data_IF_238203942134
#
_entry.id   IF_238203942134
#
_cell.length_a   1.000
_cell.length_b   1.000
_cell.length_c   1.000
_cell.angle_alpha   90.00
_cell.angle_beta   90.00
_cell.angle_gamma   90.00
#
_symmetry.space_group_name_H-M   'P 1'
#
loop_
_entity.id
_entity.type
_entity.pdbx_description
1 polymer ?
#
# COMPACT_ATOMS: atom_id res chain seq x y z
N UNK A 1 -14.99 15.05 -0.72
CA UNK A 1 -15.87 13.90 -0.34
C UNK A 1 -16.88 14.85 1.68
N UNK A 2 -16.03 14.72 2.30
CA UNK A 2 -16.48 15.04 3.64
C UNK A 2 -17.56 16.40 3.44
N UNK A 3 -17.25 17.41 2.94
CA UNK A 3 -17.85 18.46 3.04
C UNK A 3 -19.12 18.28 2.15
N UNK A 4 -19.17 17.12 1.49
CA UNK A 4 -20.66 17.31 0.62
C UNK A 4 -21.13 15.69 0.96
N UNK A 5 -20.88 15.70 2.33
CA UNK A 5 -21.79 14.51 3.17
C UNK A 5 -21.42 13.25 2.89
N UNK A 6 -20.59 12.78 2.17
CA UNK A 6 -20.11 11.34 1.13
C UNK A 6 -18.83 11.02 2.53
N UNK A 7 -19.68 10.45 3.81
CA UNK A 7 -18.97 9.99 4.97
C UNK A 7 -19.26 8.20 5.30
N UNK A 8 -19.33 7.65 3.72
CA UNK A 8 -19.38 6.09 3.80
C UNK A 8 -20.66 5.68 4.37
N UNK A 9 -20.66 4.63 4.81
CA UNK A 9 -21.44 4.04 4.99
C UNK A 9 -22.44 4.25 6.47
N UNK A 10 -21.83 5.05 7.42
CA UNK A 10 -22.88 5.58 8.52
C UNK A 10 -23.71 6.82 7.86
N UNK A 11 -23.24 7.39 7.12
CA UNK A 11 -24.21 8.79 6.00
C UNK A 11 -25.29 7.50 5.28
N UNK A 12 -24.91 6.48 4.71
CA UNK A 12 -25.43 5.70 3.42
C UNK A 12 -24.72 6.25 1.82
N UNK A 13 -23.96 6.97 2.33
CA UNK A 13 -23.09 7.08 0.82
C UNK A 13 -21.79 7.81 1.07
N UNK A 14 -20.98 6.90 0.23
CA UNK A 14 -19.77 7.47 0.21
C UNK A 14 -19.44 7.26 -1.61
N UNK A 15 -17.83 6.78 -2.04
CA UNK A 15 -17.18 6.11 -3.24
C UNK A 15 -18.52 5.44 -3.81
N UNK A 16 -19.18 4.58 -3.07
CA UNK A 16 -20.75 3.80 -3.38
C UNK A 16 -21.86 4.33 -2.49
N UNK A 17 -22.83 4.00 -3.21
CA UNK A 17 -24.34 4.32 -2.47
C UNK A 17 -24.46 2.95 -1.25
N UNK A 18 -24.53 3.09 -0.16
CA UNK A 18 -24.76 2.06 0.54
C UNK A 18 -26.82 1.62 1.08
N UNK A 19 -27.27 1.26 0.60
CA UNK A 19 -28.84 0.66 0.62
C UNK A 19 -29.05 -0.61 1.27
N UNK A 20 -28.96 -0.05 2.55
CA UNK A 20 -29.11 -1.03 3.98
C UNK A 20 -28.10 -2.30 3.58
N UNK A 21 -28.57 -3.05 4.34
CA UNK A 21 -27.96 -4.95 5.23
C UNK A 21 -28.26 -5.84 3.89
N UNK A 22 -26.83 -5.83 3.35
CA UNK A 22 -27.13 -6.81 1.83
C UNK A 22 -27.16 -6.11 0.26
N UNK A 23 -27.48 -4.66 0.35
CA UNK A 23 -27.99 -3.83 -0.90
C UNK A 23 -26.82 -3.94 -1.87
N UNK A 24 -26.63 -3.70 -2.78
CA UNK A 24 -25.81 -3.53 -3.86
C UNK A 24 -25.42 -2.26 -3.68
N UNK A 25 -23.59 -2.46 -4.25
CA UNK A 25 -22.81 -1.32 -3.87
C UNK A 25 -23.23 -0.87 -5.07
N UNK A 26 -23.80 0.27 -5.07
CA UNK A 26 -23.54 1.08 -6.39
C UNK A 26 -22.87 2.13 -6.75
N UNK A 27 -21.99 2.64 -7.72
CA UNK A 27 -21.03 3.75 -7.51
C UNK A 27 -22.13 5.19 -7.54
N UNK A 28 -21.33 5.84 -6.93
CA UNK A 28 -22.12 7.00 -6.60
C UNK A 28 -21.64 8.02 -7.16
N UNK A 29 -22.96 8.35 -8.25
CA UNK A 29 -22.48 9.57 -9.56
C UNK A 29 -21.94 11.29 -8.98
N UNK A 30 -22.48 11.36 -7.50
CA UNK A 30 -21.82 12.89 -7.32
C UNK A 30 -20.50 12.97 -7.78
N UNK A 31 -19.83 11.31 -6.49
CA UNK A 31 -18.76 11.48 -6.24
C UNK A 31 -17.83 11.58 -8.03
N UNK A 32 -18.10 10.59 -9.37
CA UNK A 32 -17.41 11.06 -10.09
C UNK A 32 -17.75 12.20 -10.65
N UNK A 33 -18.59 12.88 -10.45
CA UNK A 33 -18.27 15.00 -10.66
C UNK A 33 -17.38 14.96 -10.16
N UNK A 34 -17.34 14.96 -8.62
CA UNK A 34 -16.06 15.51 -7.47
C UNK A 34 -14.38 14.63 -8.24
N UNK A 35 -14.26 13.85 -8.80
CA UNK A 35 -13.15 12.86 -9.50
C UNK A 35 -12.63 13.49 -10.48
N UNK A 36 -14.00 13.88 -11.42
CA UNK A 36 -13.67 14.69 -12.92
C UNK A 36 -12.98 16.07 -12.23
N UNK A 37 -13.55 17.17 -11.36
CA UNK A 37 -13.20 18.51 -10.94
C UNK A 37 -11.59 18.58 -10.44
N UNK A 38 -11.12 17.67 -9.91
CA UNK A 38 -10.07 17.41 -9.11
C UNK A 38 -9.48 16.29 -9.68
N UNK A 39 -9.70 15.75 -11.20
CA UNK A 39 -8.44 15.28 -11.64
C UNK A 39 -7.38 15.60 -12.02
N UNK A 40 -6.18 15.01 -11.98
CA UNK A 40 -4.64 15.10 -12.13
C UNK A 40 -4.64 14.33 -13.72
N UNK A 41 -3.46 14.88 -14.77
CA UNK A 41 -3.00 14.13 -15.37
C UNK A 41 -2.24 12.87 -14.95
N UNK A 42 -2.65 11.35 -15.65
CA UNK A 42 -2.38 10.30 -15.25
C UNK A 42 -0.80 9.89 -15.55
N UNK A 43 -0.53 9.75 -14.08
CA UNK A 43 1.17 9.53 -14.00
C UNK A 43 1.11 8.00 -14.13
N UNK A 44 2.42 7.34 -15.11
CA UNK A 44 2.95 6.16 -15.37
C UNK A 44 1.45 5.19 -15.93
N UNK A 45 1.89 3.95 -16.06
CA UNK A 45 0.93 2.73 -16.20
C UNK A 45 -0.25 2.17 -15.05
N UNK A 46 -1.22 2.01 -15.64
CA UNK A 46 -2.65 2.01 -14.93
C UNK A 46 -2.92 0.39 -14.88
N UNK A 47 -1.95 -0.19 -15.59
CA UNK A 47 -2.02 -2.26 -15.55
C UNK A 47 -2.21 -2.11 -14.23
N UNK A 48 -3.10 -3.38 -13.73
CA UNK A 48 -3.46 -3.78 -12.60
C UNK A 48 -1.92 -4.06 -11.60
N UNK A 49 -1.13 -4.82 -11.87
CA UNK A 49 -0.03 -4.68 -11.66
C UNK A 49 1.08 -3.65 -10.99
N UNK A 50 0.99 -2.89 -11.49
CA UNK A 50 1.31 -1.39 -11.40
C UNK A 50 0.62 -0.58 -10.02
N UNK A 51 -0.91 -0.75 -10.09
CA UNK A 51 -1.93 -0.47 -9.24
C UNK A 51 -1.64 -0.76 -8.19
N UNK A 52 -1.55 -2.31 -7.94
CA UNK A 52 -1.00 -3.11 -7.18
C UNK A 52 0.23 -2.49 -6.29
N UNK A 53 1.58 -2.65 -7.42
CA UNK A 53 2.39 -2.45 -6.75
C UNK A 53 2.44 -0.83 -6.25
N UNK A 54 1.96 0.27 -6.87
CA UNK A 54 1.73 1.25 -6.05
C UNK A 54 1.10 1.65 -4.37
N UNK A 55 0.39 0.17 -4.23
CA UNK A 55 -0.30 0.33 -2.55
C UNK A 55 0.79 -0.37 -1.78
N UNK A 56 1.08 -1.59 -2.32
CA UNK A 56 1.69 -2.60 -1.41
C UNK A 56 2.99 -1.84 -1.35
N UNK A 57 4.40 -1.05 -2.35
CA UNK A 57 5.28 -0.52 -1.53
C UNK A 57 5.63 0.29 -0.76
N UNK A 58 4.77 1.40 -1.11
CA UNK A 58 4.29 1.92 0.02
C UNK A 58 4.17 1.65 1.46
N UNK A 59 2.89 1.11 1.80
CA UNK A 59 2.86 -0.15 2.77
C UNK A 59 4.12 -0.98 3.53
N UNK A 60 4.71 -1.86 2.45
CA UNK A 60 6.10 -2.42 2.88
C UNK A 60 6.82 -1.41 3.18
N UNK A 61 7.29 -0.24 2.91
CA UNK A 61 8.16 0.11 3.08
C UNK A 61 8.06 1.22 4.37
N UNK A 62 6.97 1.61 4.88
CA UNK A 62 6.50 2.16 5.97
C UNK A 62 6.78 1.02 7.16
N UNK A 63 6.55 -0.10 6.78
CA UNK A 63 6.55 -1.48 7.87
C UNK A 63 8.10 -1.70 7.86
N UNK A 64 9.15 -1.14 6.94
CA UNK A 64 10.23 -1.35 7.49
C UNK A 64 10.63 0.03 7.68
N UNK A 65 10.19 0.71 7.99
CA UNK A 65 10.46 2.04 8.41
C UNK A 65 10.06 1.98 9.68
N UNK A 66 8.87 1.44 10.07
CA UNK A 66 8.42 1.43 12.10
C UNK A 66 9.54 0.15 12.55
N UNK A 67 10.08 -0.31 11.69
CA UNK A 67 11.14 -1.46 12.32
C UNK A 67 12.61 -0.99 12.63
N UNK A 68 12.76 -0.05 11.41
CA UNK A 68 14.09 0.80 11.40
C UNK A 68 14.26 1.43 12.52
N UNK A 69 12.94 2.18 12.81
CA UNK A 69 12.38 3.50 14.09
C UNK A 69 12.62 2.64 15.20
N UNK A 70 12.58 1.30 15.31
CA UNK A 70 12.27 0.30 16.62
C UNK A 70 11.15 0.80 17.16
N UNK A 71 9.86 1.05 16.38
CA UNK A 71 8.44 0.94 16.52
C UNK A 71 8.31 -0.79 16.60
N UNK A 72 8.81 -1.39 15.20
CA UNK A 72 8.46 -2.34 15.74
C UNK A 72 9.62 -3.42 16.75
N UNK A 73 8.98 -4.03 17.18
CA UNK A 73 10.50 -4.95 18.32
C UNK A 73 11.51 -5.73 17.35
N UNK A 74 10.11 -6.61 16.27
CA UNK A 74 10.85 -7.33 14.96
C UNK A 74 10.03 -8.18 13.93
N UNK A 75 10.23 -8.22 12.85
CA UNK A 75 9.95 -8.72 11.45
C UNK A 75 8.80 -9.74 12.14
N UNK A 76 8.50 -10.24 12.70
CA UNK A 76 7.13 -11.57 13.21
C UNK A 76 6.68 -10.96 14.23
N UNK A 77 6.34 -9.99 14.75
CA UNK A 77 5.58 -9.19 15.15
C UNK A 77 4.77 -8.03 14.42
N UNK A 78 5.69 -7.40 13.44
CA UNK A 78 4.88 -7.07 12.18
C UNK A 78 4.11 -7.52 11.22
N UNK A 79 4.42 -9.13 10.48
CA UNK A 79 3.87 -9.10 9.65
C UNK A 79 2.71 -9.93 10.59
N UNK A 80 2.59 -10.49 11.59
CA UNK A 80 1.11 -10.67 12.58
C UNK A 80 0.41 -9.53 12.52
N UNK A 81 1.05 -8.28 13.24
CA UNK A 81 0.15 -7.56 12.59
C UNK A 81 -0.53 -6.77 11.63
N UNK A 82 0.23 -6.79 10.25
CA UNK A 82 -0.34 -6.72 9.34
C UNK A 82 -1.20 -7.67 8.38
N UNK A 83 -1.19 -8.92 9.50
CA UNK A 83 -2.14 -10.08 8.57
C UNK A 83 -3.35 -9.45 9.08
N UNK A 84 -3.19 -9.86 10.62
CA UNK A 84 -4.74 -9.77 10.92
C UNK A 84 -5.08 -8.66 11.41
N UNK A 85 -4.63 -6.98 11.57
CA UNK A 85 -4.94 -6.34 11.68
C UNK A 85 -5.55 -5.15 10.08
N UNK A 86 -4.38 -5.47 9.54
CA UNK A 86 -4.77 -4.55 8.53
C UNK A 86 -5.41 -5.13 7.28
N UNK A 87 -5.37 -6.62 7.56
CA UNK A 87 -5.77 -7.35 6.27
C UNK A 87 -4.43 -7.27 5.00
N UNK A 88 -3.45 -7.61 5.38
CA UNK A 88 -2.70 -8.07 4.44
C UNK A 88 -2.39 -9.52 3.96
N UNK A 89 -2.63 -9.43 2.75
CA UNK A 89 -2.83 -10.81 2.10
C UNK A 89 -1.66 -12.18 2.72
N UNK A 90 -2.43 -12.90 3.09
CA UNK A 90 -1.90 -13.91 4.06
C UNK A 90 -1.61 -14.87 3.61
N UNK A 91 -1.41 -15.34 2.59
CA UNK A 91 -0.53 -16.43 1.47
C UNK A 91 1.20 -15.39 0.75
N UNK A 92 1.18 -14.25 1.44
CA UNK A 92 2.38 -13.74 1.47
C UNK A 92 2.97 -13.72 2.46
N UNK A 93 2.45 -13.87 3.75
CA UNK A 93 2.72 -14.31 5.19
C UNK A 93 3.07 -13.00 5.76
N UNK A 94 2.89 -11.69 4.95
CA UNK A 94 3.25 -10.71 5.91
C UNK A 94 3.96 -9.71 4.77
N UNK A 95 4.39 -8.14 5.25
CA UNK A 95 5.39 -7.36 4.55
C UNK A 95 6.63 -8.07 4.37
N UNK A 96 7.16 -8.07 5.72
CA UNK A 96 8.83 -8.39 5.65
C UNK A 96 8.61 -10.15 5.08
N UNK A 97 7.97 -10.86 5.24
CA UNK A 97 8.18 -12.24 4.36
C UNK A 97 8.06 -12.05 2.71
N UNK A 98 7.18 -11.13 2.48
CA UNK A 98 6.84 -10.79 1.15
C UNK A 98 8.30 -10.01 0.57
N UNK A 99 9.02 -9.44 1.56
CA UNK A 99 10.29 -8.81 0.51
C UNK A 99 11.42 -10.34 1.11
N UNK A 100 11.28 -10.96 1.98
CA UNK A 100 12.08 -12.13 1.48
C UNK A 100 11.93 -12.59 0.56
N UNK A 101 10.35 -13.21 0.09
CA UNK A 101 10.20 -14.07 -0.92
C UNK A 101 10.28 -13.20 -2.27
N UNK A 102 9.60 -12.20 -2.51
CA UNK A 102 10.18 -11.08 -3.44
C UNK A 102 10.99 -11.04 -4.23
N UNK A 103 12.21 -10.70 -3.61
CA UNK A 103 13.87 -10.12 -3.11
C UNK A 103 13.35 -8.56 -3.14
N UNK A 104 14.69 -8.07 -2.51
CA UNK A 104 14.52 -6.56 -1.60
C UNK A 104 15.06 -6.08 -2.32
N UNK A 105 16.30 -6.51 -3.14
CA UNK A 105 16.61 -6.21 -4.32
C UNK A 105 15.64 -5.47 -5.57
N UNK A 106 14.99 -6.54 -5.91
CA UNK A 106 13.98 -6.35 -6.99
C UNK A 106 13.13 -5.18 -6.45
N UNK A 107 12.71 -5.37 -5.05
CA UNK A 107 11.58 -4.43 -4.55
C UNK A 107 11.70 -3.06 -4.48
N UNK A 108 13.65 -2.91 -4.48
CA UNK A 108 14.21 -1.47 -4.30
C UNK A 108 14.08 -0.80 -5.52
N UNK A 109 14.59 -1.53 -6.70
CA UNK A 109 14.54 -1.22 -8.21
C UNK A 109 13.00 -0.73 -8.69
N UNK A 110 12.01 -1.20 -8.08
CA UNK A 110 10.96 -0.99 -8.31
C UNK A 110 10.24 -0.12 -7.47
N UNK A 111 10.71 0.15 -6.55
CA UNK A 111 10.51 1.20 -5.92
C UNK A 111 10.54 2.72 -6.62
N UNK A 112 12.46 2.59 -7.01
CA UNK A 112 12.89 3.76 -7.80
C UNK A 112 12.23 4.05 -9.02
N UNK A 113 11.58 2.71 -9.99
CA UNK A 113 10.97 2.71 -11.13
C UNK A 113 10.03 3.75 -10.73
N UNK A 114 9.05 3.23 -9.41
CA UNK A 114 7.43 3.83 -9.11
C UNK A 114 7.82 5.75 -9.11
N UNK A 115 8.72 5.64 -7.82
CA UNK A 115 9.27 7.41 -8.01
C UNK A 115 9.91 8.00 -9.20
N UNK A 116 10.72 7.71 -10.12
CA UNK A 116 10.64 8.27 -11.53
C UNK A 116 9.26 8.46 -12.01
N UNK A 117 8.49 7.49 -12.06
CA UNK A 117 7.39 7.78 -13.25
C UNK A 117 6.26 8.46 -12.60
N UNK A 118 5.73 8.23 -11.11
CA UNK A 118 4.57 8.71 -10.43
C UNK A 118 5.07 9.75 -10.09
N UNK A 119 6.22 10.21 -9.22
CA UNK A 119 6.91 11.18 -8.53
C UNK A 119 6.14 10.84 -6.91
N UNK A 120 6.78 11.47 -6.22
CA UNK A 120 6.98 11.92 -4.76
C UNK A 120 7.60 11.31 -3.93
N UNK A 121 7.92 12.15 -2.78
CA UNK A 121 8.79 11.03 -1.38
C UNK A 121 8.23 10.21 -0.79
N UNK A 122 7.16 9.80 -0.94
CA UNK A 122 6.32 8.58 -0.87
C UNK A 122 7.16 7.17 -1.17
N UNK A 123 7.70 7.35 -2.62
CA UNK A 123 8.53 6.15 -3.12
C UNK A 123 9.52 5.90 -2.77
N UNK A 124 10.55 6.97 -1.86
CA UNK A 124 11.31 6.80 -1.55
C UNK A 124 11.99 5.32 -0.82
N UNK A 125 12.71 4.90 -0.73
CA UNK A 125 13.19 3.43 0.37
C UNK A 125 13.61 4.15 1.36
N UNK A 126 13.07 3.33 2.40
CA UNK A 126 13.97 3.29 3.77
C UNK A 126 15.27 2.93 3.30
N UNK A 127 16.32 3.69 4.61
CA UNK A 127 18.07 3.43 4.49
C UNK A 127 17.90 1.98 4.94
N UNK A 128 17.03 1.21 5.35
CA UNK A 128 17.30 -0.42 5.92
C UNK A 128 16.77 -1.13 4.90
N UNK A 129 15.72 -0.46 3.98
CA UNK A 129 15.12 -1.67 2.77
C UNK A 129 16.42 -1.60 1.80
N UNK A 130 17.53 -0.06 1.53
CA UNK A 130 18.86 0.13 0.75
C UNK A 130 19.83 -0.64 0.95
N UNK A 131 20.24 -1.11 2.78
CA UNK A 131 21.22 -1.77 3.34
C UNK A 131 20.52 -3.17 2.86
N UNK A 132 19.68 -3.51 2.77
CA UNK A 132 19.31 -5.29 2.51
C UNK A 132 19.37 -5.10 1.08
N UNK A 133 18.88 -4.94 0.16
CA UNK A 133 19.21 -4.78 -0.62
C UNK A 133 20.77 -4.70 -1.72
N UNK A 134 21.55 -4.31 -0.71
CA UNK A 134 22.69 -4.20 -1.45
C UNK A 134 23.48 -5.75 -0.68
N UNK A 135 22.71 -6.32 0.00
CA UNK A 135 23.65 -7.87 0.45
C UNK A 135 22.40 -9.13 0.24
N UNK A 136 22.29 -9.71 -1.21
CA UNK A 136 21.45 -10.62 -0.97
C UNK A 136 21.27 -11.90 -0.33
N UNK A 137 22.15 -11.88 1.22
CA UNK A 137 22.25 -12.76 2.11
C UNK A 137 21.32 -12.47 3.10
N UNK A 138 20.85 -11.15 3.24
CA UNK A 138 20.47 -10.47 4.56
C UNK A 138 19.09 -10.41 3.90
N UNK A 139 17.92 -11.53 5.07
CA UNK A 139 16.62 -11.35 5.20
C UNK A 139 16.26 -11.13 6.61
N UNK A 140 15.04 -10.82 6.45
CA UNK A 140 14.16 -10.43 7.57
C UNK A 140 14.12 -11.36 8.93
N UNK A 141 14.11 -12.51 7.88
CA UNK A 141 13.43 -13.97 8.57
C UNK A 141 14.50 -14.96 8.54
N UNK A 142 15.27 -14.76 9.71
CA UNK A 142 16.60 -16.07 9.92
C UNK A 142 16.10 -17.16 9.61
N UNK A 143 16.21 -18.04 8.56
CA UNK A 143 15.90 -19.97 8.28
C UNK A 143 16.98 -20.27 9.50
#
# INVERSE_FOLDING_TARGET
>A
MVAGGHLGRKSGKGFFVYTGKGGKREINGEVEKILKEFSIPKKGSHEPEEIQMRLASRFVNESVLCLQEGILRNPVDGDIGAVFGLGFPPFHGGPFMFLDTYGTDKFVERMERLHEVVGGERFVPCQMLLDYAKDPSKKFHKR
#
